data_IF_263520704895
#
_entry.id   IF_263520704895
#
_cell.length_a   1.000
_cell.length_b   1.000
_cell.length_c   1.000
_cell.angle_alpha   90.00
_cell.angle_beta   90.00
_cell.angle_gamma   90.00
#
_symmetry.space_group_name_H-M   'P 1'
#
loop_
_entity.id
_entity.type
_entity.pdbx_description
1 polymer ?
#
# COMPACT_ATOMS: atom_id res chain seq x y z
N UNK A 1 -13.83 -23.11 -17.43
CA UNK A 1 -14.51 -23.55 -16.53
C UNK A 1 -13.49 -22.87 -15.48
N UNK A 2 -13.79 -22.40 -14.48
CA UNK A 2 -13.13 -21.49 -13.42
C UNK A 2 -13.59 -22.62 -12.17
N UNK A 3 -12.37 -22.55 -11.91
CA UNK A 3 -12.19 -22.89 -10.48
C UNK A 3 -11.31 -22.50 -9.01
N UNK A 4 -12.59 -22.30 -8.56
CA UNK A 4 -12.21 -21.22 -7.56
C UNK A 4 -12.12 -22.14 -6.62
N UNK A 5 -10.98 -21.91 -5.72
CA UNK A 5 -10.36 -22.75 -4.91
C UNK A 5 -11.07 -21.92 -3.43
N UNK A 6 -12.36 -23.04 -2.84
CA UNK A 6 -12.95 -22.63 -1.57
C UNK A 6 -11.92 -22.07 -0.21
N UNK A 7 -12.48 -21.51 0.59
CA UNK A 7 -11.51 -21.51 1.99
C UNK A 7 -11.58 -22.58 2.13
N UNK A 8 -12.35 -23.81 2.37
CA UNK A 8 -12.65 -24.88 3.34
C UNK A 8 -11.34 -25.68 2.65
N UNK A 9 -10.91 -25.87 1.71
CA UNK A 9 -9.84 -26.42 0.85
C UNK A 9 -8.53 -26.14 1.28
N UNK A 10 -8.18 -25.00 1.65
CA UNK A 10 -7.62 -24.10 2.28
C UNK A 10 -6.97 -24.27 3.71
N UNK A 11 -7.51 -25.12 4.94
CA UNK A 11 -7.71 -25.27 6.15
C UNK A 11 -7.17 -26.97 6.06
N UNK A 12 -7.15 -27.57 4.39
CA UNK A 12 -7.76 -29.40 4.67
C UNK A 12 -6.06 -29.72 4.75
N UNK A 13 -5.03 -28.65 4.18
CA UNK A 13 -3.63 -28.83 4.13
C UNK A 13 -2.44 -28.90 5.04
N UNK A 14 -3.35 -28.47 6.12
CA UNK A 14 -2.34 -27.87 7.16
C UNK A 14 -2.12 -28.59 8.37
N UNK A 15 -3.02 -30.27 8.22
CA UNK A 15 -3.06 -30.98 9.12
C UNK A 15 -2.11 -32.24 9.27
N UNK A 16 -0.87 -31.97 8.45
CA UNK A 16 -0.61 -33.66 8.24
C UNK A 16 0.75 -33.57 8.52
N UNK A 17 1.56 -33.33 9.93
CA UNK A 17 2.91 -33.48 9.87
C UNK A 17 3.01 -33.20 11.40
N UNK A 18 2.81 -33.99 12.15
CA UNK A 18 3.15 -34.22 13.72
C UNK A 18 2.82 -35.59 14.02
N UNK A 19 3.14 -36.75 13.94
CA UNK A 19 3.51 -37.72 15.02
C UNK A 19 4.48 -39.10 14.26
N UNK A 20 5.53 -39.11 15.09
CA UNK A 20 6.23 -39.99 15.70
C UNK A 20 8.03 -39.28 15.84
N UNK A 21 8.00 -40.11 17.42
CA UNK A 21 9.07 -40.33 17.76
C UNK A 21 9.38 -39.88 18.94
N UNK A 22 9.01 -41.36 20.06
CA UNK A 22 9.97 -40.70 21.33
C UNK A 22 9.47 -42.31 21.89
N UNK A 23 10.69 -42.71 22.04
CA UNK A 23 11.18 -44.22 22.82
C UNK A 23 12.46 -44.66 22.95
N UNK A 24 13.31 -44.26 24.05
CA UNK A 24 14.47 -44.70 24.66
C UNK A 24 14.12 -45.84 24.63
N UNK A 25 15.35 -46.76 24.73
CA UNK A 25 15.86 -47.47 25.74
C UNK A 25 16.72 -48.59 25.66
N UNK A 26 17.74 -48.60 26.33
CA UNK A 26 19.55 -48.51 26.76
C UNK A 26 19.25 -50.37 26.12
N UNK A 27 20.78 -50.62 25.89
CA UNK A 27 21.44 -52.01 26.04
C UNK A 27 21.96 -52.79 25.45
N UNK A 28 23.23 -52.80 25.16
CA UNK A 28 23.87 -54.16 24.52
C UNK A 28 24.56 -54.35 23.75
N UNK A 29 26.19 -54.26 23.49
CA UNK A 29 26.53 -54.33 22.53
C UNK A 29 26.65 -55.52 21.45
N UNK A 30 26.67 -55.77 20.28
CA UNK A 30 27.67 -56.58 19.32
C UNK A 30 27.79 -56.06 18.16
N UNK A 31 28.91 -55.93 17.04
CA UNK A 31 29.33 -56.18 16.35
C UNK A 31 28.44 -57.09 14.86
N UNK A 32 28.18 -56.19 14.14
CA UNK A 32 29.01 -56.80 12.43
C UNK A 32 27.97 -56.10 11.25
N UNK A 33 28.36 -55.61 10.39
CA UNK A 33 28.26 -55.19 8.99
C UNK A 33 27.04 -54.09 8.70
N UNK A 34 27.88 -53.60 7.36
CA UNK A 34 27.63 -52.19 6.81
C UNK A 34 26.45 -52.35 6.00
N UNK A 35 25.39 -51.79 5.72
CA UNK A 35 24.67 -51.75 4.94
C UNK A 35 24.41 -50.12 4.79
N UNK A 36 25.38 -49.52 3.72
CA UNK A 36 24.99 -47.68 3.46
C UNK A 36 23.65 -47.76 2.75
N UNK A 37 22.93 -47.20 3.41
CA UNK A 37 21.64 -46.70 2.81
C UNK A 37 22.06 -45.22 2.40
N UNK A 38 22.37 -44.55 1.44
CA UNK A 38 22.29 -43.13 1.38
C UNK A 38 20.92 -42.84 1.29
N UNK A 39 21.12 -41.95 2.26
CA UNK A 39 20.31 -40.86 2.37
C UNK A 39 20.32 -39.51 1.00
N UNK A 40 20.04 -40.01 0.38
CA UNK A 40 19.59 -38.98 -0.77
C UNK A 40 19.27 -37.46 -0.15
N UNK A 41 20.02 -37.04 0.77
CA UNK A 41 20.06 -35.32 1.22
C UNK A 41 19.83 -34.73 0.01
N UNK A 42 18.41 -34.47 -0.97
CA UNK A 42 18.58 -33.34 -2.02
C UNK A 42 18.97 -31.98 -0.95
N UNK A 43 20.51 -31.82 -1.30
CA UNK A 43 20.88 -30.08 -1.41
C UNK A 43 20.40 -29.66 -2.54
N UNK A 44 19.40 -29.14 -2.28
CA UNK A 44 18.90 -28.27 -3.21
C UNK A 44 20.07 -27.57 -3.83
N UNK A 45 20.59 -27.97 -5.16
CA UNK A 45 22.36 -27.10 -5.13
C UNK A 45 21.55 -25.58 -5.59
N UNK A 46 22.40 -25.05 -5.09
CA UNK A 46 22.40 -23.43 -5.06
C UNK A 46 23.01 -23.23 -6.68
N UNK A 47 22.06 -22.86 -7.39
CA UNK A 47 22.40 -22.66 -8.61
C UNK A 47 23.23 -21.28 -8.78
N UNK A 48 24.50 -21.72 -9.26
CA UNK A 48 25.90 -20.52 -9.72
C UNK A 48 24.74 -19.86 -10.84
N UNK A 49 23.83 -19.76 -11.28
CA UNK A 49 23.73 -18.83 -12.06
C UNK A 49 23.04 -17.75 -12.10
N UNK A 50 23.08 -16.42 -12.87
CA UNK A 50 22.55 -14.85 -12.84
C UNK A 50 21.36 -14.89 -11.88
N UNK A 51 21.12 -14.52 -10.90
CA UNK A 51 20.13 -13.78 -9.99
C UNK A 51 19.11 -13.30 -11.35
N UNK A 52 18.19 -12.83 -10.85
CA UNK A 52 16.74 -11.69 -11.29
C UNK A 52 16.53 -10.61 -10.35
N UNK A 53 17.19 -9.30 -10.24
CA UNK A 53 17.32 -8.63 -8.88
C UNK A 53 15.80 -8.02 -9.22
N UNK A 54 15.07 -8.17 -8.16
CA UNK A 54 14.40 -7.37 -8.20
C UNK A 54 14.10 -6.12 -6.89
N UNK A 55 13.74 -4.88 -6.99
CA UNK A 55 13.57 -4.01 -6.23
C UNK A 55 12.19 -4.29 -5.07
N UNK A 56 12.13 -3.57 -4.30
CA UNK A 56 10.77 -3.82 -3.68
C UNK A 56 11.04 -2.68 -2.79
N UNK A 57 10.42 -1.76 -2.74
CA UNK A 57 10.56 -0.32 -1.55
C UNK A 57 9.23 -0.16 -1.47
N UNK A 58 9.22 0.79 0.00
CA UNK A 58 8.41 1.00 0.12
C UNK A 58 8.66 2.10 1.68
N UNK A 59 7.83 2.85 2.38
CA UNK A 59 7.82 3.46 3.72
C UNK A 59 7.71 2.37 4.43
N UNK A 60 8.98 1.82 5.10
CA UNK A 60 9.00 0.54 6.34
C UNK A 60 9.21 1.41 7.45
N UNK A 61 9.53 2.72 7.85
CA UNK A 61 9.15 3.59 8.67
C UNK A 61 8.61 5.18 7.82
N UNK A 62 8.56 5.67 9.86
CA UNK A 62 7.75 7.32 9.00
C UNK A 62 6.64 7.40 9.12
N UNK A 63 5.47 8.01 8.85
CA UNK A 63 4.12 8.34 9.21
C UNK A 63 3.15 7.25 8.09
N UNK A 64 3.61 6.58 7.53
CA UNK A 64 2.83 5.82 6.11
C UNK A 64 3.34 4.51 6.16
N UNK A 65 3.90 4.20 7.26
CA UNK A 65 4.74 2.78 7.13
C UNK A 65 4.23 1.41 7.75
N UNK A 66 2.53 1.71 7.66
CA UNK A 66 1.58 1.02 7.49
C UNK A 66 1.59 0.28 6.66
N UNK A 67 1.00 1.04 5.51
CA UNK A 67 1.23 0.37 4.09
C UNK A 67 2.68 -0.07 3.47
N UNK A 68 3.40 0.76 3.51
CA UNK A 68 4.80 -0.09 3.16
C UNK A 68 5.53 -1.51 3.90
N UNK A 69 5.48 -1.57 4.71
CA UNK A 69 5.36 -2.99 5.58
C UNK A 69 4.15 -3.94 4.80
N UNK A 70 3.39 -3.65 4.80
CA UNK A 70 1.75 -4.69 3.83
C UNK A 70 2.80 -4.93 2.82
N UNK A 71 2.98 -3.87 2.02
CA UNK A 71 3.05 -3.66 0.27
C UNK A 71 4.45 -5.03 0.38
N UNK A 72 5.16 -4.55 1.20
CA UNK A 72 6.88 -5.02 0.80
C UNK A 72 6.90 -6.35 1.59
N UNK A 73 6.03 -6.56 2.38
CA UNK A 73 6.22 -7.90 2.82
C UNK A 73 5.25 -8.69 1.95
N UNK A 74 3.75 -8.64 1.53
CA UNK A 74 2.82 -9.19 0.70
C UNK A 74 4.38 -9.48 -0.55
N UNK A 75 4.77 -8.63 -1.27
CA UNK A 75 5.93 -8.74 -2.29
C UNK A 75 6.77 -9.83 -2.02
N UNK A 76 7.47 -9.54 -0.67
CA UNK A 76 8.63 -10.58 -0.51
C UNK A 76 8.21 -11.87 -0.26
N UNK A 77 6.90 -12.06 0.21
CA UNK A 77 6.60 -13.56 0.24
C UNK A 77 6.06 -13.93 -0.79
N UNK A 78 5.69 -13.32 -1.81
CA UNK A 78 4.88 -13.99 -3.31
C UNK A 78 6.59 -14.35 -3.79
N UNK A 79 7.26 -13.60 -3.90
CA UNK A 79 9.00 -13.34 -4.71
C UNK A 79 9.80 -14.76 -4.26
N UNK A 80 9.78 -14.77 -3.07
CA UNK A 80 10.01 -15.98 -2.20
C UNK A 80 9.19 -17.35 -2.20
N UNK A 81 7.97 -17.17 -2.69
CA UNK A 81 6.78 -18.28 -3.21
C UNK A 81 7.56 -19.16 -4.57
N UNK A 82 7.84 -17.57 -5.43
CA UNK A 82 8.28 -17.98 -6.96
C UNK A 82 9.72 -19.30 -6.60
N UNK A 83 10.76 -18.55 -6.24
CA UNK A 83 12.01 -19.06 -5.74
C UNK A 83 11.83 -20.38 -5.05
N UNK A 84 10.61 -20.31 -4.46
CA UNK A 84 10.53 -21.95 -3.72
C UNK A 84 10.05 -23.17 -4.79
N UNK A 85 9.27 -22.37 -5.77
CA UNK A 85 9.09 -23.19 -6.78
C UNK A 85 10.10 -23.38 -8.07
N UNK A 86 11.44 -22.66 -8.02
CA UNK A 86 12.44 -23.06 -9.34
C UNK A 86 12.57 -21.84 -9.50
N UNK A 87 12.12 -20.38 -9.20
CA UNK A 87 12.36 -18.98 -9.78
C UNK A 87 11.68 -19.21 -11.42
N UNK A 88 12.02 -17.73 -11.77
CA UNK A 88 11.97 -17.72 -13.28
C UNK A 88 13.09 -18.15 -14.02
N UNK A 89 12.20 -19.02 -14.95
CA UNK A 89 13.28 -19.87 -16.18
C UNK A 89 14.31 -20.60 -15.35
N UNK A 90 14.19 -21.10 -14.17
CA UNK A 90 15.03 -21.76 -13.40
C UNK A 90 16.33 -20.53 -12.55
N UNK A 91 16.25 -19.13 -12.49
CA UNK A 91 16.71 -18.36 -12.14
C UNK A 91 16.32 -18.17 -11.11
N UNK A 92 16.73 -17.94 -9.85
CA UNK A 92 16.69 -17.36 -8.44
C UNK A 92 16.42 -16.36 -8.64
N UNK A 93 15.18 -15.53 -7.75
CA UNK A 93 15.12 -13.87 -7.79
C UNK A 93 15.66 -13.76 -6.16
N UNK A 94 16.59 -12.75 -6.47
CA UNK A 94 17.18 -11.53 -5.44
C UNK A 94 16.49 -10.58 -5.34
N UNK A 95 16.59 -10.35 -4.07
CA UNK A 95 14.89 -9.23 -3.82
C UNK A 95 15.92 -8.15 -2.66
N UNK A 96 16.05 -6.97 -3.47
CA UNK A 96 16.30 -5.44 -3.26
C UNK A 96 15.08 -4.91 -2.40
N UNK A 97 15.87 -4.69 -1.03
CA UNK A 97 14.68 -4.07 -0.10
C UNK A 97 14.96 -2.55 0.41
N UNK A 98 14.43 -1.27 -0.14
CA UNK A 98 14.69 -0.22 0.63
C UNK A 98 13.50 0.49 1.58
N UNK A 99 14.32 0.88 2.39
CA UNK A 99 12.68 1.92 3.07
C UNK A 99 13.24 3.71 2.93
N UNK A 100 12.25 3.87 1.76
CA UNK A 100 12.02 5.58 1.57
C UNK A 100 11.32 6.70 2.46
N UNK A 101 10.96 6.36 3.80
CA UNK A 101 10.22 6.86 4.65
C UNK A 101 9.29 7.77 4.76
N UNK A 102 8.65 7.47 2.86
CA UNK A 102 7.63 8.47 2.79
C UNK A 102 8.17 10.29 2.45
N UNK A 103 9.47 9.65 2.01
CA UNK A 103 10.06 10.97 1.10
C UNK A 103 10.02 10.83 -0.11
N UNK A 104 9.90 11.67 -1.07
CA UNK A 104 10.12 11.85 -2.66
C UNK A 104 11.75 11.72 -2.51
N UNK A 105 12.82 12.31 -2.03
CA UNK A 105 13.79 11.94 -2.33
C UNK A 105 14.63 11.18 -1.93
N UNK A 106 14.25 10.85 -0.65
CA UNK A 106 15.05 9.29 -0.59
C UNK A 106 14.01 8.14 -1.33
N UNK A 107 13.10 8.08 -1.99
CA UNK A 107 12.87 7.70 -3.03
C UNK A 107 13.59 7.21 -4.02
N UNK A 108 13.54 8.23 -4.29
CA UNK A 108 15.03 8.37 -5.76
C UNK A 108 16.08 7.69 -5.32
N UNK A 109 16.72 8.22 -4.25
CA UNK A 109 17.58 7.76 -3.91
C UNK A 109 18.06 6.32 -3.70
N UNK A 110 16.79 5.59 -3.35
CA UNK A 110 16.83 4.23 -3.02
C UNK A 110 16.66 3.39 -4.29
N UNK A 111 15.73 4.42 -5.26
CA UNK A 111 16.00 3.96 -6.59
C UNK A 111 16.84 3.86 -7.25
N UNK A 112 17.72 4.89 -7.12
CA UNK A 112 18.84 5.16 -7.72
C UNK A 112 20.41 3.99 -7.37
N UNK A 113 20.56 3.62 -6.02
CA UNK A 113 20.89 2.62 -5.15
C UNK A 113 20.82 1.54 -5.75
N UNK A 114 19.12 0.84 -6.10
CA UNK A 114 19.08 -0.26 -6.77
C UNK A 114 19.20 -0.87 -7.90
N UNK A 115 18.86 0.30 -8.99
CA UNK A 115 19.91 0.26 -10.21
C UNK A 115 20.96 -0.28 -10.25
N UNK A 116 22.18 0.92 -9.60
CA UNK A 116 23.43 0.97 -9.18
C UNK A 116 23.71 -0.59 -8.88
N UNK A 117 22.75 -1.42 -8.20
CA UNK A 117 22.98 -2.76 -7.44
C UNK A 117 22.19 -3.73 -8.94
N UNK A 118 21.96 -3.45 -9.76
CA UNK A 118 21.82 -4.35 -10.54
C UNK A 118 19.90 -4.50 -10.83
N UNK A 119 19.21 -3.83 -10.43
CA UNK A 119 17.98 -4.12 -10.01
C UNK A 119 17.30 -4.27 -11.68
N UNK A 120 16.17 -4.68 -12.18
CA UNK A 120 15.59 -4.93 -13.48
C UNK A 120 14.33 -4.60 -13.62
N UNK A 121 13.74 -4.88 -12.33
CA UNK A 121 12.14 -4.53 -12.29
C UNK A 121 11.63 -4.17 -10.98
N UNK A 122 10.80 -2.94 -10.81
CA UNK A 122 10.08 -2.48 -9.47
C UNK A 122 9.40 -2.84 -8.96
N UNK A 123 8.88 -3.15 -7.59
CA UNK A 123 7.57 -3.19 -7.31
C UNK A 123 7.58 -2.34 -5.79
N UNK A 124 7.01 -1.03 -6.88
CA UNK A 124 6.98 0.16 -5.62
C UNK A 124 6.47 1.06 -6.34
N UNK A 125 6.64 2.52 -5.97
CA UNK A 125 6.51 2.59 -4.92
C UNK A 125 5.18 2.70 -4.22
N UNK A 126 5.03 3.14 -2.90
CA UNK A 126 3.45 2.39 -2.23
C UNK A 126 2.75 4.02 -2.08
N UNK A 127 3.03 5.27 -1.56
CA UNK A 127 2.24 6.30 -1.67
C UNK A 127 2.46 7.35 -2.75
N UNK A 128 1.54 8.29 -3.24
CA UNK A 128 1.64 8.81 -4.15
C UNK A 128 2.55 9.42 -4.38
N UNK A 129 3.22 10.70 -4.17
CA UNK A 129 4.19 11.76 -3.86
C UNK A 129 5.38 11.24 -4.01
N UNK A 130 6.30 9.87 -3.55
CA UNK A 130 7.21 9.16 -3.60
C UNK A 130 7.27 8.53 -5.55
N UNK A 131 6.24 7.85 -5.31
CA UNK A 131 5.66 6.97 -6.51
C UNK A 131 6.29 8.18 -7.80
N UNK A 132 5.45 9.54 -7.52
CA UNK A 132 5.72 10.33 -8.79
C UNK A 132 7.19 10.12 -8.87
N UNK A 133 8.03 11.03 -7.93
CA UNK A 133 9.83 11.09 -8.17
C UNK A 133 9.97 9.59 -8.86
N UNK A 134 9.94 8.67 -8.47
CA UNK A 134 10.64 7.44 -9.05
C UNK A 134 10.15 7.25 -10.36
N UNK A 135 8.50 7.61 -10.45
CA UNK A 135 8.50 7.51 -11.72
C UNK A 135 8.93 8.38 -12.77
N UNK A 136 9.26 9.28 -12.76
CA UNK A 136 10.25 10.67 -12.97
C UNK A 136 11.35 10.19 -13.60
N UNK A 137 12.21 9.46 -12.49
CA UNK A 137 13.60 8.91 -12.50
C UNK A 137 13.75 7.68 -13.84
N UNK A 138 12.63 6.87 -13.37
CA UNK A 138 12.44 4.98 -13.83
C UNK A 138 12.60 5.26 -15.56
N UNK A 139 11.87 6.62 -16.25
CA UNK A 139 11.78 6.50 -17.39
C UNK A 139 13.02 6.68 -18.47
N UNK A 140 14.31 7.47 -17.55
CA UNK A 140 15.84 7.57 -17.97
C UNK A 140 16.26 6.30 -17.78
N UNK A 141 15.41 4.85 -17.21
CA UNK A 141 16.41 3.67 -17.57
C UNK A 141 15.21 2.85 -18.20
N UNK A 142 13.94 3.29 -18.73
CA UNK A 142 13.06 2.36 -18.75
C UNK A 142 12.74 1.29 -17.84
N UNK A 143 12.58 1.40 -16.76
CA UNK A 143 12.73 0.42 -15.85
C UNK A 143 11.51 0.34 -15.59
N UNK A 144 10.70 -1.17 -15.78
CA UNK A 144 10.11 -1.51 -15.37
C UNK A 144 9.41 -1.52 -14.24
N UNK A 145 7.96 -1.01 -13.33
CA UNK A 145 7.46 -0.82 -12.46
C UNK A 145 6.28 -1.18 -11.89
N UNK A 146 5.75 -1.67 -11.43
CA UNK A 146 4.53 -1.45 -10.09
C UNK A 146 4.29 -1.23 -9.41
N UNK A 147 3.44 -0.43 -9.19
CA UNK A 147 2.68 -0.05 -7.56
C UNK A 147 1.40 -0.81 -7.26
N UNK A 148 1.78 -1.20 -5.97
CA UNK A 148 0.29 -1.70 -5.59
C UNK A 148 -0.46 -0.84 -5.31
N UNK A 149 -0.65 0.55 -4.81
CA UNK A 149 -1.22 1.36 -3.93
C UNK A 149 -1.16 3.13 -4.36
N UNK A 150 0.10 3.44 -5.29
CA UNK A 150 -0.48 4.86 -5.47
C UNK A 150 -1.26 4.75 -6.50
N UNK A 151 -1.97 5.58 -5.71
CA UNK A 151 -3.60 5.79 -6.86
C UNK A 151 -3.61 7.16 -7.36
N UNK A 152 -3.10 7.91 -7.55
CA UNK A 152 -3.10 9.44 -8.54
C UNK A 152 -3.10 9.04 -10.14
N UNK A 153 -3.42 9.47 -11.25
CA UNK A 153 -3.69 9.28 -12.16
C UNK A 153 -2.08 9.48 -13.33
N UNK A 154 -1.64 10.40 -12.36
CA UNK A 154 -0.30 10.78 -13.17
C UNK A 154 1.27 9.40 -12.76
N UNK A 155 0.94 8.97 -11.84
CA UNK A 155 1.62 7.77 -11.85
C UNK A 155 1.69 6.85 -13.09
N UNK A 156 0.55 6.59 -14.20
CA UNK A 156 0.85 5.82 -14.89
C UNK A 156 0.25 6.64 -16.50
N UNK A 157 -0.33 8.11 -15.89
CA UNK A 157 -0.93 8.80 -17.48
C UNK A 157 -0.30 10.16 -16.75
N UNK A 158 0.40 10.74 -17.57
CA UNK A 158 0.06 12.05 -17.50
C UNK A 158 -0.78 13.08 -18.79
N UNK A 159 -1.80 13.75 -17.79
CA UNK A 159 -2.60 14.31 -18.88
C UNK A 159 -2.62 15.30 -19.40
N UNK A 160 -1.37 16.35 -18.59
CA UNK A 160 -1.33 17.32 -19.45
C UNK A 160 -0.27 17.60 -20.97
N UNK A 161 0.58 16.08 -20.94
CA UNK A 161 1.01 15.91 -22.53
C UNK A 161 0.20 14.51 -23.18
N UNK A 162 -0.97 14.04 -22.53
CA UNK A 162 -1.49 13.10 -23.23
C UNK A 162 -1.17 11.86 -23.57
N UNK A 163 0.26 11.69 -22.70
CA UNK A 163 1.00 10.25 -22.44
C UNK A 163 0.94 9.51 -21.63
N UNK A 164 1.25 8.02 -21.85
CA UNK A 164 1.22 6.69 -20.67
C UNK A 164 2.62 6.65 -20.73
N UNK A 165 2.81 6.40 -19.34
CA UNK A 165 3.81 5.91 -18.76
C UNK A 165 4.33 4.59 -18.90
N UNK A 166 4.74 3.89 -20.40
CA UNK A 166 4.69 2.96 -20.84
C UNK A 166 5.89 2.01 -19.78
N UNK A 167 6.47 2.23 -19.12
CA UNK A 167 6.97 1.60 -18.01
C UNK A 167 6.66 1.26 -16.69
N UNK A 168 5.65 1.78 -16.49
CA UNK A 168 4.94 2.10 -15.06
C UNK A 168 3.31 1.38 -15.43
N UNK A 169 2.73 0.33 -14.38
CA UNK A 169 1.67 -0.01 -14.39
C UNK A 169 1.67 -0.31 -12.55
N UNK A 170 0.39 0.21 -12.47
CA UNK A 170 -0.81 0.46 -11.52
C UNK A 170 -1.56 -1.43 -10.94
N UNK A 171 -1.49 -1.53 -9.66
CA UNK A 171 -2.54 -2.98 -9.09
C UNK A 171 -3.61 -2.45 -8.54
N UNK A 172 -4.37 -1.11 -8.47
CA UNK A 172 -4.95 -0.56 -7.45
C UNK A 172 -5.86 0.16 -8.64
N UNK A 173 -6.77 0.84 -7.84
CA UNK A 173 -7.66 1.67 -8.62
C UNK A 173 -7.14 3.01 -8.42
N UNK A 174 -7.83 4.33 -9.02
CA UNK A 174 -7.17 6.07 -9.32
C UNK A 174 -7.97 6.74 -8.13
N UNK A 175 -7.49 7.88 -8.19
CA UNK A 175 -8.45 8.83 -6.94
C UNK A 175 -9.56 9.50 -7.67
N UNK A 176 -9.70 9.43 -8.65
CA UNK A 176 -10.72 9.55 -9.47
C UNK A 176 -12.11 9.11 -9.17
N UNK A 177 -11.85 7.49 -9.67
CA UNK A 177 -12.56 6.19 -8.78
C UNK A 177 -13.34 6.85 -7.31
N UNK A 178 -11.99 6.89 -6.60
CA UNK A 178 -12.05 6.50 -5.49
C UNK A 178 -13.36 7.99 -4.84
N UNK A 179 -12.60 9.28 -5.76
CA UNK A 179 -13.78 10.46 -5.17
C UNK A 179 -15.05 10.25 -5.78
N UNK A 180 -15.53 10.60 -7.13
CA UNK A 180 -16.61 10.02 -7.41
C UNK A 180 -17.16 9.15 -6.65
N UNK A 181 -16.46 7.75 -6.63
CA UNK A 181 -17.75 6.76 -5.33
C UNK A 181 -17.70 7.07 -3.93
N UNK A 182 -16.99 8.02 -3.64
CA UNK A 182 -17.42 8.85 -1.99
C UNK A 182 -18.46 9.63 -2.54
N UNK A 183 -17.91 10.54 -3.15
CA UNK A 183 -19.48 11.41 -3.59
C UNK A 183 -20.66 10.81 -3.61
N UNK A 184 -20.74 9.53 -4.38
CA UNK A 184 -21.77 9.08 -4.94
C UNK A 184 -22.63 8.50 -3.45
N UNK A 185 -21.55 7.79 -2.98
CA UNK A 185 -22.03 6.99 -1.37
C UNK A 185 -22.43 8.24 -0.52
N UNK A 186 -21.68 9.37 -0.17
CA UNK A 186 -22.56 10.72 0.60
C UNK A 186 -23.66 11.06 -0.30
N UNK A 187 -23.92 11.35 -1.56
CA UNK A 187 -25.36 11.79 -1.55
C UNK A 187 -26.45 10.53 -1.69
N UNK A 188 -26.05 9.59 -2.52
CA UNK A 188 -27.12 8.59 -3.01
C UNK A 188 -27.51 7.78 -2.18
N UNK A 189 -26.30 7.61 -1.05
CA UNK A 189 -26.98 6.16 0.36
C UNK A 189 -27.20 7.10 1.40
N UNK A 190 -26.15 7.98 2.22
CA UNK A 190 -26.20 8.74 2.86
C UNK A 190 -27.54 10.01 3.24
N UNK A 191 -27.56 10.37 1.96
CA UNK A 191 -28.63 11.91 1.71
C UNK A 191 -28.09 12.96 2.56
N UNK A 192 -26.82 12.64 2.18
CA UNK A 192 -26.00 14.25 2.24
C UNK A 192 -26.10 15.03 1.36
N UNK A 193 -26.67 16.07 1.64
CA UNK A 193 -26.53 17.49 0.77
C UNK A 193 -25.69 18.54 0.51
N UNK A 194 -25.13 18.41 2.26
CA UNK A 194 -24.21 19.73 2.35
C UNK A 194 -22.78 18.98 2.84
N UNK A 195 -21.78 19.04 2.45
CA UNK A 195 -20.60 18.56 2.59
C UNK A 195 -19.74 19.56 2.70
N UNK A 196 -18.40 19.50 3.63
CA UNK A 196 -17.42 20.29 3.40
C UNK A 196 -16.11 19.09 3.46
N UNK A 197 -14.79 19.85 2.79
CA UNK A 197 -13.44 18.80 2.58
C UNK A 197 -12.43 19.68 3.11
N UNK A 198 -11.59 19.14 3.90
CA UNK A 198 -10.44 19.23 4.41
C UNK A 198 -9.28 18.01 4.20
N UNK A 199 -8.26 19.14 3.38
CA UNK A 199 -7.46 18.37 2.47
C UNK A 199 -5.82 18.78 2.87
N UNK A 200 -4.73 17.89 2.73
CA UNK A 200 -3.35 18.51 2.63
C UNK A 200 -3.34 19.06 1.25
N UNK A 201 -2.66 20.46 1.38
CA UNK A 201 -2.55 20.85 -0.36
C UNK A 201 -0.82 20.59 -0.64
N UNK A 202 -0.70 20.64 -2.33
CA UNK A 202 0.47 20.33 -2.60
C UNK A 202 0.77 18.90 -2.69
N UNK A 203 0.05 18.02 -2.47
CA UNK A 203 0.26 16.73 -2.80
C UNK A 203 -1.38 15.83 -3.53
N UNK A 204 -0.75 15.62 -4.49
CA UNK A 204 -1.27 15.14 -5.85
C UNK A 204 -2.46 14.10 -5.18
N UNK A 205 -2.37 13.10 -4.30
CA UNK A 205 -3.56 12.26 -3.78
C UNK A 205 -4.74 12.67 -2.96
N UNK A 206 -4.33 13.72 -2.15
CA UNK A 206 -5.43 14.61 -0.92
C UNK A 206 -6.08 15.04 -2.35
N UNK A 207 -5.26 16.20 -3.45
CA UNK A 207 -5.90 17.31 -4.06
C UNK A 207 -6.72 16.58 -5.02
N UNK A 208 -6.10 15.46 -5.73
CA UNK A 208 -6.98 14.59 -7.36
C UNK A 208 -7.93 14.16 -6.13
N UNK A 209 -8.16 13.69 -4.80
CA UNK A 209 -9.42 13.22 -4.19
C UNK A 209 -10.63 14.26 -4.11
N UNK A 210 -9.83 14.89 -3.63
CA UNK A 210 -10.75 16.31 -2.90
C UNK A 210 -11.33 16.82 -4.19
N UNK A 211 -10.84 16.83 -5.10
CA UNK A 211 -11.31 17.65 -6.69
C UNK A 211 -12.66 16.81 -7.20
N UNK A 212 -12.43 15.50 -7.31
CA UNK A 212 -13.03 14.45 -7.89
C UNK A 212 -14.21 14.22 -6.85
N UNK A 213 -14.50 14.18 -5.36
CA UNK A 213 -15.31 14.10 -4.44
C UNK A 213 -15.98 15.38 -4.94
N UNK A 214 -15.35 16.81 -5.12
CA UNK A 214 -16.51 18.45 -5.33
C UNK A 214 -16.88 18.48 -6.63
N UNK A 215 -16.23 17.98 -7.47
CA UNK A 215 -17.02 17.92 -8.73
C UNK A 215 -18.52 16.68 -9.07
N UNK A 216 -18.10 15.66 -8.45
CA UNK A 216 -19.19 14.98 -8.57
C UNK A 216 -20.34 14.99 -7.27
N UNK A 217 -19.92 15.44 -6.51
CA UNK A 217 -20.94 15.65 -5.50
C UNK A 217 -21.78 17.16 -5.70
N UNK A 218 -21.05 17.91 -6.18
CA UNK A 218 -21.42 19.02 -6.80
C UNK A 218 -22.93 18.78 -8.50
N UNK A 219 -22.30 18.04 -9.18
CA UNK A 219 -23.08 17.44 -10.32
C UNK A 219 -24.13 16.89 -9.65
N UNK A 220 -24.20 15.70 -8.37
CA UNK A 220 -25.36 15.26 -8.24
C UNK A 220 -26.31 16.11 -7.75
N UNK A 221 -26.32 17.39 -7.24
CA UNK A 221 -26.47 18.62 -6.68
C UNK A 221 -26.80 19.11 -5.45
N UNK A 222 -25.34 18.08 -4.68
CA UNK A 222 -24.89 18.69 -3.48
C UNK A 222 -24.04 20.01 -3.41
N UNK A 223 -24.02 20.49 -2.18
CA UNK A 223 -23.25 21.85 -2.03
C UNK A 223 -21.82 21.35 -1.36
N UNK A 224 -20.93 21.83 -1.86
CA UNK A 224 -19.74 22.02 -0.70
C UNK A 224 -19.93 23.23 -0.17
N UNK A 225 -20.31 22.85 0.82
CA UNK A 225 -20.08 24.79 1.55
C UNK A 225 -18.74 25.24 2.53
N UNK A 226 -17.58 24.13 2.43
CA UNK A 226 -16.63 24.67 2.58
C UNK A 226 -15.11 24.12 2.58
N UNK A 227 -14.15 24.08 2.06
CA UNK A 227 -13.09 23.87 1.62
C UNK A 227 -11.83 24.52 2.07
N UNK A 228 -11.23 23.49 2.96
CA UNK A 228 -10.47 23.82 4.00
C UNK A 228 -9.14 23.20 3.63
N UNK A 229 -7.70 23.79 3.38
CA UNK A 229 -6.37 22.89 3.41
C UNK A 229 -5.27 23.55 4.63
N UNK A 230 -4.47 22.79 4.40
CA UNK A 230 -3.45 22.43 5.40
C UNK A 230 -2.11 22.21 4.50
N UNK A 231 -1.06 22.53 5.57
CA UNK A 231 0.28 21.97 4.81
C UNK A 231 1.24 20.88 5.17
N UNK A 232 2.24 20.17 4.66
CA UNK A 232 2.78 19.23 5.16
C UNK A 232 3.82 19.81 6.50
N UNK A 233 3.65 18.95 7.55
CA UNK A 233 4.09 19.21 8.34
C UNK A 233 2.96 19.85 9.74
N UNK A 234 1.76 20.44 9.55
CA UNK A 234 0.66 21.50 10.10
C UNK A 234 0.32 20.32 10.94
N UNK A 235 -0.15 20.15 12.23
CA UNK A 235 -0.32 19.42 13.72
C UNK A 235 -1.36 19.73 14.47
N UNK A 236 -1.83 20.96 13.83
CA UNK A 236 -2.86 21.65 14.15
C UNK A 236 -3.91 22.66 13.51
N UNK A 237 -5.09 21.62 13.41
CA UNK A 237 -6.41 22.14 12.46
C UNK A 237 -7.23 22.62 13.22
N UNK A 238 -7.48 22.97 14.21
CA UNK A 238 -8.91 23.69 15.22
C UNK A 238 -9.21 25.09 14.45
N UNK A 239 -8.23 25.45 13.58
CA UNK A 239 -8.69 26.70 12.97
C UNK A 239 -9.66 26.52 11.93
N UNK A 240 -9.36 25.37 11.10
CA UNK A 240 -9.58 24.73 9.78
C UNK A 240 -10.84 24.36 10.55
N UNK A 241 -10.93 23.09 11.36
CA UNK A 241 -12.12 22.67 11.75
C UNK A 241 -13.28 23.60 12.35
N UNK A 242 -12.87 24.55 12.93
CA UNK A 242 -13.70 25.71 13.52
C UNK A 242 -14.70 26.37 12.07
N UNK A 243 -13.85 26.72 10.92
CA UNK A 243 -14.65 27.36 10.31
C UNK A 243 -15.66 26.77 9.15
N UNK A 244 -15.12 25.51 9.26
CA UNK A 244 -16.26 23.83 8.99
C UNK A 244 -17.45 23.96 9.55
N UNK A 245 -17.00 23.80 11.09
CA UNK A 245 -17.95 24.19 11.85
C UNK A 245 -19.09 25.50 11.72
N UNK A 246 -18.69 26.46 11.70
CA UNK A 246 -19.49 27.73 11.42
C UNK A 246 -19.96 27.56 10.39
N UNK A 247 -19.72 26.30 8.81
CA UNK A 247 -20.76 26.56 7.91
C UNK A 247 -21.92 25.47 7.98
N UNK A 248 -22.19 24.65 8.78
CA UNK A 248 -23.30 23.57 8.94
C UNK A 248 -23.15 22.45 7.92
N UNK A 249 -21.93 21.97 8.03
CA UNK A 249 -21.72 20.77 6.75
C UNK A 249 -22.56 19.55 7.33
N UNK A 250 -23.27 18.45 6.68
CA UNK A 250 -23.62 17.09 7.05
C UNK A 250 -22.84 16.11 7.64
N UNK A 251 -21.67 17.01 6.53
CA UNK A 251 -20.64 15.44 6.21
C UNK A 251 -19.46 16.21 5.94
N UNK A 252 -18.20 15.70 6.75
CA UNK A 252 -16.51 16.20 6.09
C UNK A 252 -16.06 15.29 5.33
N UNK A 253 -15.83 15.17 4.27
CA UNK A 253 -14.33 14.40 3.36
C UNK A 253 -13.01 14.69 3.60
N UNK A 254 -12.27 13.97 4.25
CA UNK A 254 -10.92 13.82 4.52
C UNK A 254 -10.58 13.10 3.72
N UNK A 255 -9.85 13.59 2.92
CA UNK A 255 -8.51 12.41 1.63
C UNK A 255 -7.44 12.12 2.12
N UNK A 256 -7.30 12.20 3.62
CA UNK A 256 -5.65 12.44 4.11
C UNK A 256 -5.06 10.62 4.19
N UNK A 257 -4.22 10.68 4.62
CA UNK A 257 -3.68 9.60 5.54
C UNK A 257 -3.70 9.49 7.01
N UNK A 258 -3.98 7.97 7.39
CA UNK A 258 -4.61 7.86 8.81
C UNK A 258 -3.95 8.71 9.87
N UNK A 259 -2.42 8.86 10.52
CA UNK A 259 -2.04 9.59 11.21
C UNK A 259 -2.35 11.53 10.84
N UNK A 260 -2.53 11.14 10.05
CA UNK A 260 -3.02 13.24 9.79
C UNK A 260 -4.88 13.27 10.01
N UNK A 261 -5.91 11.80 9.68
CA UNK A 261 -6.89 11.66 9.72
C UNK A 261 -7.19 11.28 11.72
N UNK A 262 -6.66 10.77 12.12
CA UNK A 262 -6.54 10.78 13.59
C UNK A 262 -5.93 11.86 14.30
N UNK A 263 -5.18 12.53 13.66
CA UNK A 263 -5.47 13.85 15.02
C UNK A 263 -6.35 14.88 14.11
N UNK A 264 -6.97 15.21 12.98
CA UNK A 264 -8.19 15.29 12.55
C UNK A 264 -9.32 15.62 13.31
N UNK A 265 -9.38 13.92 13.69
CA UNK A 265 -10.86 13.69 13.72
C UNK A 265 -11.06 14.20 15.41
N UNK A 266 -9.33 13.97 15.90
CA UNK A 266 -9.21 14.42 17.61
C UNK A 266 -9.57 15.83 17.74
N UNK A 267 -9.09 16.62 17.30
CA UNK A 267 -9.39 17.88 17.19
C UNK A 267 -10.68 18.43 16.41
N UNK A 268 -11.69 17.67 15.54
CA UNK A 268 -12.72 18.11 15.31
C UNK A 268 -13.55 18.01 16.26
N UNK A 269 -13.42 16.72 17.71
CA UNK A 269 -14.50 16.30 18.43
C UNK A 269 -13.81 17.53 19.49
N UNK A 270 -12.78 18.01 19.52
CA UNK A 270 -12.78 19.12 20.24
C UNK A 270 -13.13 20.48 20.16
N UNK A 271 -13.20 21.14 18.80
CA UNK A 271 -14.06 21.99 18.42
C UNK A 271 -15.55 21.70 18.59
N UNK A 272 -16.36 20.62 18.84
CA UNK A 272 -17.36 20.16 18.45
C UNK A 272 -18.16 20.18 17.51
N UNK A 273 -16.96 19.99 16.17
CA UNK A 273 -17.76 19.49 14.98
C UNK A 273 -17.50 17.85 15.08
N UNK A 274 -18.77 17.28 15.18
CA UNK A 274 -19.47 16.11 15.37
C UNK A 274 -20.02 15.35 14.51
N UNK A 275 -20.23 15.80 12.98
CA UNK A 275 -20.50 15.39 11.86
C UNK A 275 -20.01 13.85 11.46
N UNK A 276 -20.26 13.01 10.54
CA UNK A 276 -19.24 12.04 10.09
C UNK A 276 -18.86 12.61 9.49
N UNK A 277 -17.29 12.29 9.28
CA UNK A 277 -16.30 12.06 8.31
C UNK A 277 -15.85 10.89 7.39
N UNK A 278 -15.76 11.11 6.44
CA UNK A 278 -15.87 10.16 5.37
C UNK A 278 -14.68 10.55 4.35
N UNK A 279 -13.51 9.38 4.38
CA UNK A 279 -12.59 9.20 3.33
C UNK A 279 -12.25 7.99 2.62
N UNK A 280 -11.12 8.25 2.10
CA UNK A 280 -10.35 6.98 1.14
C UNK A 280 -9.53 6.17 1.48
N UNK A 281 -9.19 5.19 0.90
CA UNK A 281 -8.25 4.14 1.13
C UNK A 281 -6.78 4.52 2.07
N UNK A 282 -6.06 5.58 1.87
CA UNK A 282 -5.66 6.15 3.04
C UNK A 282 -6.08 6.17 4.40
N UNK A 283 -7.28 5.56 4.76
CA UNK A 283 -7.80 5.70 6.65
C UNK A 283 -7.52 4.30 7.00
N UNK A 284 -7.10 3.08 5.82
CA UNK A 284 -6.46 1.91 6.20
C UNK A 284 -5.25 1.78 6.87
N UNK A 285 -5.84 1.77 8.67
CA UNK A 285 -4.37 1.59 9.88
C UNK A 285 -4.99 2.63 10.71
N UNK A 286 -6.25 3.83 10.83
CA UNK A 286 -6.45 4.55 11.49
C UNK A 286 -7.21 3.88 12.74
N UNK A 287 -7.47 2.61 12.46
CA UNK A 287 -7.92 2.31 14.32
C UNK A 287 -6.37 2.05 15.13
N UNK A 288 -5.62 2.41 14.45
CA UNK A 288 -4.27 2.61 15.02
C UNK A 288 -3.93 4.14 15.95
N UNK A 289 -4.88 5.30 15.36
CA UNK A 289 -4.81 6.80 15.37
C UNK A 289 -6.12 7.59 15.89
N UNK A 290 -7.02 6.80 15.66
CA UNK A 290 -8.66 6.91 16.36
C UNK A 290 -8.86 6.12 17.57
N UNK A 291 -9.89 6.78 18.39
CA UNK A 291 -10.25 6.10 19.13
C UNK A 291 -11.65 5.28 19.16
N UNK A 292 -12.18 4.47 19.54
CA UNK A 292 -13.48 3.09 18.82
C UNK A 292 -14.72 4.35 18.96
N UNK A 293 -14.80 5.30 19.31
CA UNK A 293 -16.70 6.39 19.37
C UNK A 293 -15.77 7.32 18.15
N UNK A 294 -14.69 7.30 17.66
CA UNK A 294 -14.37 8.21 16.40
C UNK A 294 -14.29 7.45 15.12
N UNK A 295 -14.37 6.12 15.11
CA UNK A 295 -14.52 4.97 13.98
C UNK A 295 -16.05 4.57 13.76
#
# INVERSE_FOLDING_TARGET
MKNMISRRNFLAAAGVVAAAGVLTACGGSSSTAASTAAASGSTAAAASGDTIKVGVMGPLSGNVSVYGQAVVNGATLYLKQVNANGGINGKQIEILTEDEQGDATQAVNCFTKMVDEGMTALIGDVTTTPTLAVVAESADYNMPMVTASATAEAVTYDAETDTVNENVFRATFTDPFQGIKMADYAYQRLGYTKAAVIFKKGADYNEGLAENFVNEFESLGGTIVDQESYSEGDVDFKTQLTTILGKDPETVFCPNYYEEVGQILSQAESVGLTVPFLGGDGWDGLEGYASNDQL
#
